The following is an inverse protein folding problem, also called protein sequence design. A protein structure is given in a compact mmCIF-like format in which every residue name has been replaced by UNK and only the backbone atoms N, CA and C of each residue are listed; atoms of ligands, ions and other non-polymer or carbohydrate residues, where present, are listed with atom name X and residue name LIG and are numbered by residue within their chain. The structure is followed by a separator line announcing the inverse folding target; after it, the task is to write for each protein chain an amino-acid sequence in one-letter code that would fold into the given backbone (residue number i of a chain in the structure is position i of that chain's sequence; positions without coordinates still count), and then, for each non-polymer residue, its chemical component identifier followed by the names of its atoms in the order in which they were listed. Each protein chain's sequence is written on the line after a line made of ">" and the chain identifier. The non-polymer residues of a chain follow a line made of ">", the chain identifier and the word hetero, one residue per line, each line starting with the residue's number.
data_IF_741893117521
#
_entry.id   IF_741893117521
#
_cell.length_a   1.000
_cell.length_b   1.000
_cell.length_c   1.000
_cell.angle_alpha   90.00
_cell.angle_beta   90.00
_cell.angle_gamma   90.00
#
_symmetry.space_group_name_H-M   'P 1'
#
loop_
_entity.id
_entity.type
_entity.pdbx_description
1 polymer ?
#
# COMPACT_ATOMS: atom_id res chain seq x y z
N UNK A 1 20.75 -8.81 -0.50
CA UNK A 1 19.94 -8.08 0.58
C UNK A 1 20.80 -6.78 0.87
N UNK A 2 19.94 -5.42 0.79
CA UNK A 2 20.32 -4.20 0.80
C UNK A 2 19.28 -3.86 1.99
N UNK A 3 20.35 -3.26 2.91
CA UNK A 3 19.67 -2.37 4.03
C UNK A 3 19.88 -0.60 4.09
N UNK A 4 18.91 0.18 2.93
CA UNK A 4 19.35 1.35 2.91
C UNK A 4 20.09 1.64 1.96
N UNK A 5 21.21 1.18 1.26
CA UNK A 5 22.59 1.24 1.25
C UNK A 5 22.01 1.18 -0.96
N UNK A 6 21.18 0.37 -1.19
CA UNK A 6 21.31 0.19 -2.94
C UNK A 6 19.93 0.92 -3.42
N UNK A 7 19.22 1.52 -2.35
CA UNK A 7 18.20 2.75 -2.83
C UNK A 7 18.47 3.74 -4.13
N UNK A 8 19.74 3.85 -3.32
CA UNK A 8 20.25 5.06 -4.53
C UNK A 8 21.47 5.33 -4.70
N UNK A 9 21.70 5.71 -5.46
CA UNK A 9 23.00 5.69 -6.36
C UNK A 9 23.58 4.61 -7.05
N UNK A 10 23.08 3.64 -7.23
CA UNK A 10 24.01 2.46 -8.05
C UNK A 10 22.59 1.87 -8.85
N UNK A 11 23.21 1.52 -10.35
CA UNK A 11 22.32 0.88 -11.53
C UNK A 11 22.93 -0.51 -11.68
N UNK A 12 22.41 -1.49 -11.70
CA UNK A 12 22.61 -2.89 -12.35
C UNK A 12 21.45 -3.27 -13.39
N UNK A 13 21.43 -2.76 -14.53
CA UNK A 13 21.08 -3.06 -15.55
C UNK A 13 20.01 -4.41 -15.45
N UNK A 14 20.83 -5.45 -14.87
CA UNK A 14 20.55 -6.70 -15.10
C UNK A 14 19.27 -7.16 -14.01
N UNK A 15 19.19 -6.30 -12.66
CA UNK A 15 18.14 -6.96 -12.14
C UNK A 15 16.89 -6.33 -13.05
N UNK A 16 15.79 -7.52 -12.55
CA UNK A 16 14.46 -7.80 -13.03
C UNK A 16 13.47 -7.46 -12.35
N UNK A 17 13.96 -7.80 -10.81
CA UNK A 17 12.83 -7.70 -9.63
C UNK A 17 13.63 -6.83 -8.40
N UNK A 18 12.57 -6.37 -7.74
CA UNK A 18 12.90 -6.07 -6.22
C UNK A 18 11.88 -6.54 -5.47
N UNK A 19 12.20 -7.25 -4.14
CA UNK A 19 11.65 -7.82 -3.05
C UNK A 19 11.74 -6.32 -1.89
N UNK A 20 10.40 -5.94 -1.30
CA UNK A 20 10.23 -5.12 -0.07
C UNK A 20 9.96 -6.24 1.16
N UNK A 21 11.16 -6.26 1.63
CA UNK A 21 10.65 -6.93 3.04
C UNK A 21 11.13 -5.96 4.23
N UNK A 22 11.35 -4.78 3.61
CA UNK A 22 11.25 -3.56 4.89
C UNK A 22 9.82 -3.15 4.89
N UNK A 23 9.24 -2.57 6.40
CA UNK A 23 8.27 -1.39 6.51
C UNK A 23 8.53 -0.17 5.55
N UNK A 24 8.79 0.05 4.63
CA UNK A 24 9.00 1.21 3.98
C UNK A 24 7.66 2.21 4.09
N UNK A 25 7.32 2.88 4.23
CA UNK A 25 6.08 3.91 4.16
C UNK A 25 6.09 5.61 3.48
N UNK A 26 7.21 5.71 3.16
CA UNK A 26 7.35 6.53 2.18
C UNK A 26 7.47 6.52 0.56
N UNK A 27 6.05 7.19 0.51
CA UNK A 27 6.42 6.76 -1.31
C UNK A 27 7.36 7.16 -2.24
N UNK A 28 8.16 8.21 -1.67
CA UNK A 28 9.16 8.43 -2.55
C UNK A 28 10.51 7.32 -2.44
N UNK A 29 10.72 6.83 -1.32
CA UNK A 29 11.44 6.43 -1.25
C UNK A 29 11.59 4.33 -1.28
N UNK A 30 10.05 4.25 -1.45
CA UNK A 30 9.52 3.15 -1.74
C UNK A 30 9.24 2.90 -3.61
N UNK A 31 8.95 3.72 -4.35
CA UNK A 31 9.36 4.33 -5.82
C UNK A 31 10.66 4.13 -6.11
N UNK A 32 11.65 5.00 -5.49
CA UNK A 32 12.82 4.55 -5.81
C UNK A 32 13.92 3.61 -5.81
N UNK A 33 13.38 2.76 -4.97
CA UNK A 33 13.61 1.69 -4.76
C UNK A 33 13.16 0.24 -5.66
N UNK A 34 11.53 0.37 -5.92
CA UNK A 34 10.88 -0.08 -7.45
C UNK A 34 11.53 0.21 -8.15
N UNK A 35 11.78 1.27 -8.54
CA UNK A 35 12.83 2.30 -10.09
C UNK A 35 13.69 0.78 -10.56
N UNK A 36 14.80 0.45 -9.58
CA UNK A 36 16.15 -0.29 -9.67
C UNK A 36 15.84 -0.72 -10.61
N UNK A 37 14.48 -1.99 -10.64
CA UNK A 37 14.67 -2.81 -11.13
C UNK A 37 14.36 -2.73 -13.25
N UNK A 38 14.08 -1.37 -13.26
CA UNK A 38 13.18 -0.96 -14.61
C UNK A 38 14.47 -0.58 -15.49
N UNK A 39 15.92 -0.63 -15.42
CA UNK A 39 17.23 0.04 -16.04
C UNK A 39 17.03 -1.03 -17.61
N UNK A 40 16.92 -0.47 -18.60
CA UNK A 40 17.07 -1.61 -19.92
C UNK A 40 18.50 -2.64 -19.66
N UNK A 41 18.36 -3.20 -20.36
CA UNK A 41 19.29 -4.46 -19.99
C UNK A 41 19.44 -5.41 -21.36
N UNK A 42 20.23 -5.98 -22.24
CA UNK A 42 20.31 -7.05 -22.86
C UNK A 42 21.17 -8.21 -22.43
N UNK A 43 20.25 -9.43 -22.59
CA UNK A 43 20.74 -10.22 -21.92
C UNK A 43 21.51 -11.28 -23.34
N UNK A 44 23.13 -12.16 -22.95
CA UNK A 44 23.15 -12.80 -23.69
C UNK A 44 22.62 -14.36 -23.44
N UNK A 45 22.02 -15.12 -24.88
CA UNK A 45 21.52 -15.88 -24.45
C UNK A 45 22.20 -17.08 -25.80
N UNK A 46 23.14 -18.07 -25.14
CA UNK A 46 23.90 -18.13 -26.44
C UNK A 46 24.46 -17.29 -27.21
N UNK A 47 23.93 -17.46 -28.41
CA UNK A 47 24.74 -16.43 -29.83
C UNK A 47 23.95 -15.42 -29.96
N UNK A 48 22.80 -14.85 -29.19
CA UNK A 48 21.22 -14.31 -29.83
C UNK A 48 21.28 -13.16 -28.14
N UNK A 49 21.10 -12.12 -28.34
CA UNK A 49 21.02 -10.72 -26.98
C UNK A 49 19.25 -10.86 -27.08
N UNK A 50 19.02 -10.87 -25.99
CA UNK A 50 17.08 -10.83 -25.47
C UNK A 50 17.31 -9.47 -24.54
N UNK A 51 16.07 -8.81 -25.11
CA UNK A 51 15.78 -6.92 -24.70
C UNK A 51 15.41 -7.80 -23.26
N UNK A 52 15.43 -7.25 -21.90
CA UNK A 52 14.79 -7.47 -20.77
C UNK A 52 13.19 -6.82 -20.94
N UNK A 53 12.22 -7.42 -20.98
CA UNK A 53 11.16 -7.03 -20.94
C UNK A 53 10.26 -6.50 -19.71
N UNK A 54 10.88 -7.24 -18.61
CA UNK A 54 9.59 -6.49 -17.74
C UNK A 54 10.57 -6.16 -16.72
N UNK A 55 10.00 -5.88 -15.62
CA UNK A 55 10.43 -5.70 -14.44
C UNK A 55 9.68 -5.55 -13.01
N UNK A 56 9.68 -6.17 -11.78
CA UNK A 56 8.58 -6.64 -11.05
C UNK A 56 9.10 -6.39 -9.58
N UNK A 57 8.10 -5.69 -8.74
CA UNK A 57 8.39 -5.52 -7.79
C UNK A 57 7.53 -6.87 -6.85
N UNK A 58 8.08 -7.02 -5.79
CA UNK A 58 7.16 -7.84 -4.80
C UNK A 58 7.18 -7.54 -3.40
N UNK A 59 6.17 -7.41 -2.96
CA UNK A 59 5.75 -6.70 -1.65
C UNK A 59 5.14 -7.78 -0.73
N UNK A 60 4.73 -7.75 0.54
CA UNK A 60 3.86 -8.73 0.86
C UNK A 60 3.38 -8.01 2.09
N UNK A 61 2.87 -6.71 2.11
CA UNK A 61 1.99 -5.91 3.19
C UNK A 61 1.07 -5.25 1.82
N UNK A 62 0.06 -5.90 1.45
CA UNK A 62 -1.22 -5.05 0.34
C UNK A 62 -1.52 -3.62 1.17
N UNK A 63 -1.80 -3.87 2.06
CA UNK A 63 -2.80 -2.65 2.61
C UNK A 63 -1.89 -1.29 2.74
N UNK A 64 -0.13 -1.59 2.96
CA UNK A 64 0.75 -0.57 2.50
C UNK A 64 1.07 -0.25 1.54
N UNK A 65 1.54 -1.44 0.77
CA UNK A 65 1.85 -1.45 -1.01
C UNK A 65 0.87 -0.46 -1.36
N UNK A 66 -0.29 -1.08 -1.58
CA UNK A 66 -1.79 -0.21 -2.04
C UNK A 66 -1.97 1.67 -1.93
N UNK A 67 -1.58 1.81 -0.07
CA UNK A 67 -1.79 3.10 0.31
C UNK A 67 -0.98 3.70 -0.12
N UNK A 68 0.66 3.48 -0.20
CA UNK A 68 1.87 3.78 -0.71
C UNK A 68 1.26 4.18 -2.44
N UNK A 69 0.99 3.59 -3.40
CA UNK A 69 0.66 3.67 -4.32
C UNK A 69 -0.27 4.53 -4.41
N UNK A 70 -1.58 4.50 -4.24
CA UNK A 70 -2.52 5.84 -4.08
C UNK A 70 -1.70 7.35 -3.32
N UNK A 71 -0.74 7.19 -2.85
CA UNK A 71 -0.34 8.11 -2.42
C UNK A 71 0.53 8.98 -3.42
N UNK A 72 1.83 7.79 -4.18
CA UNK A 72 2.34 8.54 -4.67
C UNK A 72 1.70 8.26 -6.11
N UNK A 73 0.44 8.25 -6.60
CA UNK A 73 -0.40 8.65 -7.83
C UNK A 73 -0.74 9.66 -7.70
N UNK A 74 -1.37 10.38 -6.25
CA UNK A 74 -2.17 11.77 -6.05
C UNK A 74 -0.72 12.93 -5.71
N UNK A 75 0.05 12.29 -5.10
CA UNK A 75 1.28 13.64 -5.18
C UNK A 75 1.97 13.96 -6.58
N UNK A 76 2.01 13.29 -7.71
CA UNK A 76 2.36 13.84 -8.77
C UNK A 76 1.33 14.54 -8.93
N UNK A 77 0.62 14.98 -8.98
CA UNK A 77 -0.82 16.27 -9.32
C UNK A 77 -0.78 16.94 -8.29
N UNK A 78 -0.32 18.49 -8.81
CA UNK A 78 -0.22 19.54 -7.72
C UNK A 78 -1.92 19.51 -7.04
N UNK A 79 -3.06 19.19 -7.57
CA UNK A 79 -4.09 19.31 -7.18
C UNK A 79 -4.72 18.68 -6.32
N UNK A 80 -4.24 17.29 -6.61
CA UNK A 80 -4.27 16.53 -5.48
C UNK A 80 -3.24 16.00 -4.48
N UNK A 81 -2.33 16.84 -4.62
CA UNK A 81 -1.13 16.63 -3.35
C UNK A 81 -1.26 17.10 -2.12
N UNK A 82 -0.72 16.45 -1.55
CA UNK A 82 -1.20 16.46 0.64
C UNK A 82 -2.67 16.26 1.01
N UNK A 83 -3.40 15.51 -0.15
CA UNK A 83 -4.81 15.32 0.32
C UNK A 83 -5.97 16.14 -0.14
N UNK A 84 -5.49 17.09 -1.34
CA UNK A 84 -6.46 17.87 -1.93
C UNK A 84 -7.18 17.30 -2.78
N UNK A 85 -7.99 18.10 -3.68
CA UNK A 85 -8.84 17.55 -5.00
C UNK A 85 -9.93 16.33 -4.21
N UNK A 86 -10.54 16.23 -5.65
CA UNK A 86 -11.96 15.30 -5.29
C UNK A 86 -11.04 13.91 -5.49
N UNK A 87 -12.81 13.39 -4.80
CA UNK A 87 -12.37 11.46 -4.73
C UNK A 87 -12.27 10.83 -6.22
N UNK A 88 -13.31 11.59 -7.40
CA UNK A 88 -12.88 11.11 -8.77
C UNK A 88 -11.45 11.31 -9.52
N UNK A 89 -10.96 12.91 -9.16
CA UNK A 89 -9.39 13.08 -9.66
C UNK A 89 -8.45 12.22 -8.89
N UNK A 90 -8.58 12.01 -7.44
CA UNK A 90 -7.43 11.51 -7.21
C UNK A 90 -7.50 9.77 -7.66
N UNK A 91 -9.25 8.75 -7.66
CA UNK A 91 -9.23 8.02 -8.42
C UNK A 91 -8.41 8.01 -10.15
N UNK A 92 -8.85 8.65 -10.63
CA UNK A 92 -8.44 9.13 -11.88
C UNK A 92 -6.89 8.80 -12.27
N UNK A 93 -5.89 9.55 -11.05
CA UNK A 93 -4.61 9.72 -10.97
C UNK A 93 -3.95 8.28 -10.25
N UNK A 94 -4.75 7.46 -10.07
CA UNK A 94 -4.73 5.65 -9.54
C UNK A 94 -4.91 5.06 -11.42
N UNK A 95 -5.91 5.38 -11.35
CA UNK A 95 -5.76 4.87 -13.38
C UNK A 95 -5.04 5.04 -13.89
N UNK A 96 -4.49 6.51 -13.85
CA UNK A 96 -3.09 6.52 -14.82
C UNK A 96 -2.15 6.31 -14.68
N UNK A 97 -1.93 5.85 -13.03
CA UNK A 97 -0.14 5.31 -12.94
C UNK A 97 -0.37 4.04 -13.49
N UNK A 98 -1.83 3.24 -12.77
CA UNK A 98 -2.31 1.74 -13.55
C UNK A 98 -1.79 1.34 -14.80
N UNK A 99 -1.43 2.31 -15.38
CA UNK A 99 -1.38 1.96 -17.15
C UNK A 99 -0.06 1.98 -17.05
N UNK A 100 0.78 2.53 -16.43
CA UNK A 100 2.48 2.67 -16.39
C UNK A 100 3.01 1.17 -15.25
N UNK A 101 2.17 1.07 -14.00
CA UNK A 101 2.42 0.31 -13.25
C UNK A 101 1.19 -0.41 -12.95
N UNK A 102 1.23 -1.62 -13.68
CA UNK A 102 -0.01 -2.38 -13.15
C UNK A 102 0.34 -3.66 -11.51
N UNK A 103 -0.81 -3.61 -11.04
CA UNK A 103 -0.76 -4.04 -9.58
C UNK A 103 -1.24 -5.20 -9.60
N UNK A 104 -0.54 -6.32 -9.70
CA UNK A 104 -1.11 -7.65 -9.47
C UNK A 104 -1.93 -8.03 -8.41
N UNK A 105 -2.73 -8.40 -7.60
CA UNK A 105 -2.65 -9.49 -6.47
C UNK A 105 -3.73 -10.31 -6.07
N UNK A 106 -4.13 -11.26 -5.65
CA UNK A 106 -4.44 -12.61 -5.47
C UNK A 106 -6.26 -12.56 -5.09
N UNK A 107 -7.06 -12.97 -6.21
CA UNK A 107 -8.45 -12.72 -5.46
C UNK A 107 -9.08 -13.47 -4.57
N UNK A 108 -10.19 -13.94 -4.23
CA UNK A 108 -11.10 -14.49 -3.16
C UNK A 108 -10.46 -16.40 -3.54
N UNK A 109 -10.14 -16.72 -4.95
CA UNK A 109 -10.46 -17.84 -5.50
C UNK A 109 -8.86 -18.65 -5.49
N UNK A 110 -7.67 -17.74 -5.51
CA UNK A 110 -6.09 -17.40 -5.34
C UNK A 110 -5.72 -17.57 -6.52
N UNK A 111 -6.50 -16.64 -7.47
CA UNK A 111 -5.62 -16.76 -8.89
C UNK A 111 -5.41 -14.64 -8.92
N UNK A 112 -4.06 -14.62 -9.47
CA UNK A 112 -3.75 -13.81 -9.57
C UNK A 112 -4.59 -13.14 -10.62
N UNK A 113 -4.65 -11.60 -10.22
CA UNK A 113 -5.51 -10.75 -11.05
C UNK A 113 -5.12 -9.29 -11.49
N UNK A 114 -5.17 -8.43 -11.92
CA UNK A 114 -5.08 -7.19 -12.17
C UNK A 114 -6.23 -6.23 -11.33
N UNK A 115 -5.83 -5.37 -10.57
CA UNK A 115 -6.70 -4.43 -9.75
C UNK A 115 -6.54 -3.33 -10.60
N UNK A 116 -7.79 -3.54 -10.88
CA UNK A 116 -8.55 -1.20 -10.86
C UNK A 116 -7.83 -0.93 -9.92
N UNK A 117 -8.57 0.54 -10.42
CA UNK A 117 -8.16 2.13 -9.61
C UNK A 117 -9.21 1.88 -8.00
N UNK A 118 -10.05 1.04 -8.00
CA UNK A 118 -11.27 1.11 -7.25
C UNK A 118 -10.49 0.09 -6.41
N UNK A 119 -10.24 -1.68 -6.59
CA UNK A 119 -10.01 -2.15 -5.78
C UNK A 119 -8.97 -1.57 -5.25
N UNK A 120 -8.01 -0.90 -5.49
CA UNK A 120 -6.36 -0.05 -5.28
C UNK A 120 -6.64 0.48 -4.22
N UNK A 121 -8.13 1.68 -4.37
CA UNK A 121 -8.82 2.07 -3.04
C UNK A 121 -9.38 1.95 -1.84
N UNK A 122 -10.01 0.46 -2.38
CA UNK A 122 -11.17 0.10 -1.22
C UNK A 122 -10.24 -1.10 -0.42
N UNK A 123 -9.45 -1.66 -1.31
CA UNK A 123 -8.62 -2.62 -0.50
C UNK A 123 -8.11 -2.83 1.14
N UNK A 124 -7.13 -1.29 0.73
CA UNK A 124 -6.51 -0.83 1.55
C UNK A 124 -7.19 -0.66 3.27
N UNK A 125 -8.39 -0.36 2.59
CA UNK A 125 -9.64 0.34 3.83
C UNK A 125 -10.54 -0.76 4.09
N UNK A 126 -10.77 -1.90 3.37
CA UNK A 126 -11.15 -2.92 3.81
C UNK A 126 -9.98 -4.16 4.79
N UNK A 127 -9.21 -3.97 4.84
CA UNK A 127 -7.54 -5.00 5.81
C UNK A 127 -7.83 -3.95 6.76
N UNK A 128 -7.60 -2.78 6.66
CA UNK A 128 -7.87 -1.85 7.95
C UNK A 128 -8.94 -1.83 9.04
N UNK A 129 -9.95 -2.13 8.19
CA UNK A 129 -11.34 -2.30 9.00
C UNK A 129 -11.54 -3.91 9.77
N UNK A 130 -11.26 -4.55 9.09
CA UNK A 130 -10.88 -6.09 9.63
C UNK A 130 -9.91 -5.94 10.60
N UNK A 131 -8.55 -5.42 10.50
CA UNK A 131 -7.80 -5.34 11.78
C UNK A 131 -8.47 -4.83 12.96
N UNK A 132 -9.24 -3.72 12.62
CA UNK A 132 -9.93 -2.69 13.51
C UNK A 132 -10.50 -3.83 14.41
N UNK A 133 -11.67 -4.81 13.71
CA UNK A 133 -12.52 -5.52 13.97
C UNK A 133 -11.85 -6.51 15.17
N UNK A 134 -10.82 -7.08 14.79
CA UNK A 134 -10.00 -8.03 15.08
C UNK A 134 -9.13 -7.73 16.21
N UNK A 135 -8.76 -6.57 16.40
CA UNK A 135 -8.06 -5.99 17.50
C UNK A 135 -8.61 -5.55 19.00
N UNK A 136 -10.14 -5.36 18.43
CA UNK A 136 -11.37 -4.77 19.40
C UNK A 136 -10.92 -3.24 19.01
N UNK A 137 -12.23 -2.88 18.60
CA UNK A 137 -12.81 -1.47 18.05
C UNK A 137 -13.03 -0.70 19.96
N UNK A 138 -12.51 -1.52 20.59
CA UNK A 138 -12.70 -1.33 22.07
C UNK A 138 -11.71 -1.52 23.12
N UNK A 139 -10.57 -0.46 22.88
CA UNK A 139 -9.64 -0.79 23.83
C UNK A 139 -9.97 -0.13 25.21
N UNK A 140 -9.53 -1.08 26.30
CA UNK A 140 -10.04 -0.23 27.51
C UNK A 140 -9.85 1.16 28.00
N UNK A 141 -8.66 1.41 27.32
CA UNK A 141 -8.48 2.27 27.37
C UNK A 141 -9.32 3.84 26.71
N UNK A 142 -10.24 3.21 25.38
CA UNK A 142 -10.98 4.14 24.79
C UNK A 142 -12.14 4.42 25.94
N UNK A 143 -12.36 3.29 26.62
CA UNK A 143 -13.39 3.30 27.28
C UNK A 143 -13.31 3.70 29.02
N UNK A 144 -12.27 4.14 29.46
CA UNK A 144 -11.67 4.42 30.60
C UNK A 144 -11.80 6.12 30.73
N UNK A 145 -11.85 6.76 29.32
CA UNK A 145 -11.75 8.15 28.62
C UNK A 145 -12.82 8.67 28.37
N UNK A 146 -13.72 7.99 27.93
CA UNK A 146 -14.94 8.29 27.21
C UNK A 146 -15.92 8.88 27.97
N UNK A 147 -16.23 8.86 29.75
CA UNK A 147 -16.78 9.93 30.17
C UNK A 147 -16.02 11.68 30.30
N UNK A 148 -14.70 11.49 29.87
CA UNK A 148 -13.98 12.73 29.95
C UNK A 148 -13.52 13.41 28.76
N UNK A 149 -14.29 12.88 27.60
CA UNK A 149 -14.02 13.05 26.15
C UNK A 149 -15.17 13.33 26.03
N UNK A 150 -16.48 13.01 25.78
CA UNK A 150 -17.73 12.86 25.17
C UNK A 150 -18.83 13.33 26.42
N UNK A 151 -18.95 13.12 27.64
CA UNK A 151 -19.56 13.68 28.87
C UNK A 151 -20.79 13.12 28.96
N UNK A 152 -20.19 11.66 28.64
CA UNK A 152 -21.44 9.95 28.23
C UNK A 152 -22.26 9.96 29.48
N UNK A 153 -23.72 10.14 29.74
CA UNK A 153 -24.59 10.07 30.41
C UNK A 153 -24.00 7.95 30.81
N UNK A 154 -23.94 8.27 32.57
CA UNK A 154 -23.27 7.10 33.29
C UNK A 154 -24.21 5.58 32.91
N UNK A 155 -25.36 5.74 32.25
CA UNK A 155 -26.17 4.69 32.01
C UNK A 155 -25.53 4.04 30.06
N UNK A 156 -24.90 4.77 29.80
CA UNK A 156 -24.42 4.42 28.06
C UNK A 156 -22.74 3.79 28.54
N UNK A 157 -22.47 4.42 29.48
CA UNK A 157 -21.04 3.62 29.92
C UNK A 157 -21.16 2.18 30.82
N UNK A 158 -22.13 2.35 31.41
CA UNK A 158 -22.55 1.63 31.78
C UNK A 158 -23.00 -0.13 31.08
N UNK A 159 -23.55 0.04 30.03
CA UNK A 159 -23.89 -0.98 28.97
C UNK A 159 -22.98 -1.14 28.34
N UNK A 160 -22.29 -0.17 28.30
CA UNK A 160 -20.37 -0.46 26.96
C UNK A 160 -19.36 -1.42 28.01
N UNK A 161 -19.78 -0.21 29.06
CA UNK A 161 -18.69 -1.51 29.89
C UNK A 161 -19.14 -3.31 30.30
N UNK A 162 -20.50 -3.25 29.90
CA UNK A 162 -21.00 -4.96 30.31
C UNK A 162 -20.40 -5.73 29.50
N UNK A 163 -20.12 -5.42 27.93
CA UNK A 163 -19.62 -6.11 26.53
C UNK A 163 -18.40 -6.75 27.09
N UNK A 164 -18.16 -7.81 27.12
CA UNK A 164 -17.03 -8.47 27.43
C UNK A 164 -16.35 -8.57 25.98
N UNK A 165 -14.88 -8.60 25.92
CA UNK A 165 -14.11 -8.32 24.94
C UNK A 165 -14.28 -9.87 24.22
N UNK A 166 -14.48 -9.58 23.15
CA UNK A 166 -14.63 -10.81 22.16
C UNK A 166 -13.33 -11.52 21.79
N UNK A 167 -12.73 -12.61 22.48
CA UNK A 167 -11.66 -13.50 22.39
C UNK A 167 -10.78 -13.07 20.83
#
# INVERSE_FOLDING_TARGET
>A
LSVGQLTTGITIPEWTAVLMLSNMRSPALYMQAAFRAQNPCLFKVGTSFKRKENAYVFDFDPARTLTIFEQFANNLNPNTAKGGGTAEERKENVRELLNFFPVIGEDEQGELVELDAEKVLTIPRKIRSVEVVKRGFMSNFLFQNISNIFGAPKEVIDIITSFEPVD
#
